data_IF_971482901323
#
_entry.id   IF_971482901323
#
_cell.length_a   1.000
_cell.length_b   1.000
_cell.length_c   1.000
_cell.angle_alpha   90.00
_cell.angle_beta   90.00
_cell.angle_gamma   90.00
#
_symmetry.space_group_name_H-M   'P 1'
#
loop_
_entity.id
_entity.type
_entity.pdbx_description
1 polymer ?
#
# COMPACT_ATOMS: atom_id res chain seq x y z
N UNK A 1 31.32 -36.40 10.20
CA UNK A 1 30.67 -36.67 8.77
C UNK A 1 29.73 -36.23 9.23
N UNK A 2 28.68 -35.56 7.93
CA UNK A 2 29.03 -34.98 7.20
C UNK A 2 27.74 -33.82 6.86
N UNK A 3 28.10 -32.56 6.28
CA UNK A 3 26.64 -32.13 6.19
C UNK A 3 26.79 -32.22 4.59
N UNK A 4 24.87 -31.94 4.24
CA UNK A 4 25.23 -31.32 2.96
C UNK A 4 23.78 -30.33 2.93
N UNK A 5 24.40 -28.99 2.49
CA UNK A 5 24.42 -28.70 1.61
C UNK A 5 23.54 -28.21 0.47
N UNK A 6 23.19 -26.62 0.58
CA UNK A 6 22.53 -25.98 -0.44
C UNK A 6 22.27 -26.27 -1.81
N UNK A 7 21.24 -25.98 -2.60
CA UNK A 7 21.40 -25.92 -4.13
C UNK A 7 19.73 -25.26 -4.13
N UNK A 8 19.45 -23.26 -4.21
CA UNK A 8 18.50 -23.03 -4.57
C UNK A 8 19.00 -21.97 -5.58
N UNK A 9 17.75 -22.11 -6.66
CA UNK A 9 18.56 -21.37 -7.74
C UNK A 9 17.64 -19.70 -7.53
N UNK A 10 18.55 -18.66 -7.79
CA UNK A 10 18.31 -17.56 -7.64
C UNK A 10 17.06 -16.93 -8.37
N UNK A 11 15.99 -15.55 -7.35
CA UNK A 11 14.95 -14.76 -8.17
C UNK A 11 16.19 -12.98 -7.97
N UNK A 12 16.70 -13.00 -9.13
CA UNK A 12 17.14 -11.57 -9.70
C UNK A 12 15.79 -10.89 -10.49
N UNK A 13 15.24 -9.69 -9.63
CA UNK A 13 13.94 -9.06 -10.43
C UNK A 13 13.28 -8.07 -9.64
N UNK A 14 13.55 -7.46 -8.42
CA UNK A 14 12.63 -6.15 -7.81
C UNK A 14 13.85 -5.51 -8.04
N UNK A 15 13.45 -4.27 -9.12
CA UNK A 15 14.48 -3.32 -9.62
C UNK A 15 14.07 -2.37 -8.62
N UNK A 16 15.00 -2.15 -7.93
CA UNK A 16 14.94 -0.86 -6.53
C UNK A 16 15.39 0.13 -7.44
N UNK A 17 14.36 1.01 -7.75
CA UNK A 17 14.58 2.80 -8.70
C UNK A 17 15.52 3.32 -7.79
N UNK A 18 16.80 3.69 -7.71
CA UNK A 18 17.59 4.55 -7.48
C UNK A 18 17.15 5.45 -8.46
N UNK A 19 16.96 6.88 -7.22
CA UNK A 19 16.97 8.11 -7.07
C UNK A 19 17.86 8.56 -8.41
N UNK A 20 17.43 8.77 -9.91
CA UNK A 20 18.55 9.79 -10.22
C UNK A 20 17.83 11.25 -10.87
N UNK A 21 18.68 12.41 -9.67
CA UNK A 21 18.63 13.82 -9.96
C UNK A 21 18.23 14.25 -11.41
N UNK A 22 17.24 14.25 -11.84
CA UNK A 22 16.75 15.37 -12.55
C UNK A 22 17.29 16.64 -12.95
N UNK A 23 17.87 16.87 -13.40
CA UNK A 23 18.30 18.36 -14.22
C UNK A 23 17.01 19.36 -14.50
N UNK A 24 17.23 20.34 -13.74
CA UNK A 24 16.47 21.56 -13.79
C UNK A 24 16.27 21.92 -15.08
N UNK A 25 15.67 22.21 -16.24
CA UNK A 25 15.44 22.43 -17.78
C UNK A 25 14.68 23.60 -17.52
N UNK A 26 14.92 24.82 -17.26
CA UNK A 26 14.29 26.07 -17.01
C UNK A 26 13.89 26.28 -18.11
N UNK A 27 12.12 26.07 -18.52
CA UNK A 27 11.34 26.46 -19.72
C UNK A 27 11.54 27.93 -19.50
N UNK A 28 11.75 28.44 -20.35
CA UNK A 28 11.83 30.34 -20.49
C UNK A 28 9.70 30.52 -21.19
N UNK A 29 9.28 30.68 -20.20
CA UNK A 29 7.80 31.08 -20.53
C UNK A 29 7.75 32.55 -21.51
N UNK A 30 7.48 32.62 -22.32
CA UNK A 30 6.82 33.96 -23.57
C UNK A 30 5.72 34.41 -22.49
N UNK A 31 5.88 35.98 -22.49
CA UNK A 31 4.63 36.51 -21.80
C UNK A 31 4.17 37.22 -22.89
N UNK A 32 2.48 36.83 -22.70
CA UNK A 32 1.15 37.09 -23.79
C UNK A 32 0.62 37.95 -22.32
N UNK A 33 0.86 38.75 -23.06
CA UNK A 33 -0.21 39.86 -22.45
C UNK A 33 -1.80 39.59 -22.15
N UNK A 34 -2.23 40.25 -20.75
CA UNK A 34 -4.04 40.63 -20.47
C UNK A 34 -4.41 42.01 -20.52
N UNK A 35 -5.76 42.26 -21.03
CA UNK A 35 -6.38 43.47 -20.34
C UNK A 35 -6.94 43.41 -19.65
N UNK A 36 -7.47 44.60 -18.64
CA UNK A 36 -8.12 44.12 -17.22
C UNK A 36 -9.31 44.42 -17.27
N UNK A 37 -10.27 44.25 -16.73
CA UNK A 37 -11.69 43.85 -16.76
C UNK A 37 -12.23 45.29 -16.54
N UNK A 38 -13.74 45.46 -16.98
CA UNK A 38 -14.62 46.45 -16.79
C UNK A 38 -16.00 46.12 -15.56
N UNK A 39 -16.33 46.98 -15.08
CA UNK A 39 -17.59 47.03 -14.27
C UNK A 39 -18.38 46.98 -14.57
N UNK A 40 -19.25 45.95 -14.22
CA UNK A 40 -20.85 46.61 -14.12
C UNK A 40 -21.75 45.49 -13.17
N UNK A 41 -22.49 45.99 -12.18
CA UNK A 41 -22.91 45.30 -11.26
C UNK A 41 -24.62 45.36 -12.03
N UNK A 42 -25.77 44.58 -10.98
CA UNK A 42 -26.95 43.56 -11.91
C UNK A 42 -28.20 44.50 -11.62
N UNK A 43 -29.02 43.72 -12.39
CA UNK A 43 -30.27 44.19 -12.45
C UNK A 43 -31.18 42.43 -12.15
N UNK A 44 -32.21 43.02 -11.23
CA UNK A 44 -33.59 41.63 -11.03
C UNK A 44 -34.44 41.64 -11.48
N UNK A 45 -34.77 39.97 -11.09
CA UNK A 45 -36.48 39.60 -11.00
C UNK A 45 -36.63 39.00 -12.37
N UNK A 46 -37.51 38.17 -12.21
CA UNK A 46 -38.55 37.40 -13.32
C UNK A 46 -38.89 36.19 -13.18
N UNK A 47 -39.68 35.65 -11.93
CA UNK A 47 -41.09 34.42 -12.32
C UNK A 47 -41.60 34.62 -13.79
N UNK A 48 -42.24 33.59 -14.27
CA UNK A 48 -42.89 32.52 -14.35
C UNK A 48 -43.04 31.58 -15.67
N UNK A 49 -43.56 30.34 -16.02
CA UNK A 49 -43.00 29.31 -16.96
C UNK A 49 -44.45 29.10 -17.63
N UNK A 50 -44.68 28.38 -18.76
CA UNK A 50 -45.52 27.32 -19.29
C UNK A 50 -44.89 26.55 -20.99
N UNK A 51 -44.40 25.94 -21.17
CA UNK A 51 -45.56 24.39 -21.14
C UNK A 51 -45.55 24.69 -22.89
N UNK A 52 -45.39 23.30 -23.30
CA UNK A 52 -46.29 22.66 -24.87
C UNK A 52 -45.38 22.96 -26.09
N UNK A 53 -45.63 22.10 -26.73
CA UNK A 53 -45.56 22.12 -28.89
C UNK A 53 -44.30 20.78 -28.71
N UNK A 54 -45.31 20.21 -29.87
CA UNK A 54 -45.14 18.60 -30.55
C UNK A 54 -44.62 18.87 -31.47
N UNK A 55 -43.92 18.27 -32.18
CA UNK A 55 -43.12 17.67 -33.66
C UNK A 55 -43.97 17.82 -35.05
N UNK A 56 -43.71 17.26 -36.07
CA UNK A 56 -42.57 16.39 -36.66
C UNK A 56 -42.06 17.08 -37.71
N UNK A 57 -40.79 15.23 -38.32
CA UNK A 57 -40.00 15.19 -39.53
C UNK A 57 -40.42 15.72 -40.94
N UNK A 58 -39.93 15.72 -41.48
CA UNK A 58 -38.80 14.78 -42.22
C UNK A 58 -38.51 15.91 -43.74
N UNK A 59 -36.72 15.44 -44.46
CA UNK A 59 -36.43 14.25 -45.07
C UNK A 59 -35.36 14.75 -45.93
N UNK A 60 -34.08 13.62 -45.75
CA UNK A 60 -33.22 13.95 -46.64
C UNK A 60 -32.24 14.41 -47.95
N UNK A 61 -31.16 14.85 -47.95
CA UNK A 61 -30.69 14.38 -49.26
C UNK A 61 -29.47 14.18 -48.86
N UNK A 62 -28.98 12.94 -49.74
CA UNK A 62 -27.10 13.11 -50.25
C UNK A 62 -27.77 12.65 -52.00
N UNK A 63 -26.80 12.70 -52.72
CA UNK A 63 -25.65 12.00 -53.26
C UNK A 63 -23.91 12.37 -53.74
N UNK A 64 -23.25 10.85 -53.69
CA UNK A 64 -22.56 10.20 -54.75
C UNK A 64 -20.90 11.27 -54.80
N UNK A 65 -20.19 10.46 -54.63
CA UNK A 65 -19.76 9.06 -54.93
C UNK A 65 -18.68 8.79 -56.03
N UNK A 66 -17.39 8.09 -55.64
CA UNK A 66 -16.80 7.82 -56.83
C UNK A 66 -15.56 6.38 -56.29
N UNK A 67 -15.65 5.14 -56.76
CA UNK A 67 -15.08 4.10 -56.63
C UNK A 67 -13.38 3.94 -56.90
N UNK A 68 -12.27 3.14 -55.91
CA UNK A 68 -12.58 1.57 -56.48
C UNK A 68 -11.00 1.64 -57.52
N UNK A 69 -10.36 0.83 -57.39
CA UNK A 69 -10.40 -0.33 -56.77
C UNK A 69 -9.55 -1.57 -56.33
N UNK A 70 -9.75 -2.61 -55.47
CA UNK A 70 -8.94 -4.04 -55.41
C UNK A 70 -7.79 -4.66 -55.52
N UNK A 71 -7.06 -5.52 -55.02
CA UNK A 71 -6.98 -6.69 -55.19
C UNK A 71 -6.93 -7.39 -54.27
N UNK A 72 -7.27 -9.10 -53.63
CA UNK A 72 -6.74 -10.13 -53.56
C UNK A 72 -5.96 -10.84 -52.34
N UNK A 73 -6.02 -11.51 -51.34
CA UNK A 73 -6.49 -13.13 -51.46
C UNK A 73 -5.70 -13.80 -51.19
N UNK A 74 -5.66 -14.60 -50.11
CA UNK A 74 -4.99 -15.94 -50.09
C UNK A 74 -5.78 -16.55 -48.70
N UNK A 75 -6.09 -18.13 -48.93
CA UNK A 75 -6.65 -18.49 -47.76
C UNK A 75 -5.83 -19.93 -47.89
N UNK A 76 -5.36 -20.47 -46.94
CA UNK A 76 -4.78 -22.08 -47.02
C UNK A 76 -4.60 -22.62 -45.49
N UNK A 77 -5.10 -23.78 -45.54
CA UNK A 77 -5.86 -24.81 -44.31
C UNK A 77 -5.06 -26.12 -43.97
N UNK A 78 -4.57 -26.35 -42.94
CA UNK A 78 -4.44 -27.75 -42.43
C UNK A 78 -3.01 -28.06 -42.34
N UNK A 79 -2.94 -28.77 -41.00
CA UNK A 79 -2.81 -30.30 -40.50
C UNK A 79 -1.68 -30.57 -39.43
N UNK A 80 -2.43 -31.49 -38.74
CA UNK A 80 -1.69 -32.10 -37.55
C UNK A 80 -0.41 -32.08 -37.30
N UNK A 81 0.22 -32.57 -35.95
CA UNK A 81 0.08 -33.67 -35.29
C UNK A 81 1.43 -33.92 -34.97
N UNK A 82 1.69 -34.53 -33.55
CA UNK A 82 2.84 -35.34 -33.11
C UNK A 82 4.01 -34.96 -32.26
N UNK A 83 3.69 -35.27 -30.85
CA UNK A 83 5.17 -35.99 -30.56
C UNK A 83 6.39 -35.19 -30.10
N UNK A 84 7.42 -34.74 -28.97
CA UNK A 84 8.48 -35.13 -28.96
C UNK A 84 9.58 -35.55 -28.97
N UNK A 85 10.71 -34.78 -28.80
CA UNK A 85 12.05 -35.93 -28.06
C UNK A 85 12.63 -34.41 -27.91
N UNK A 86 13.87 -34.13 -26.66
CA UNK A 86 14.75 -35.32 -25.98
C UNK A 86 16.17 -35.38 -26.59
N UNK A 87 16.92 -34.36 -26.26
CA UNK A 87 18.17 -34.31 -26.04
C UNK A 87 19.17 -33.71 -27.38
N UNK A 88 20.57 -33.81 -27.49
CA UNK A 88 21.35 -33.01 -27.90
C UNK A 88 22.12 -31.81 -27.78
N UNK A 89 23.34 -32.06 -26.68
CA UNK A 89 24.40 -31.35 -26.95
C UNK A 89 25.34 -31.21 -27.94
N UNK A 90 25.49 -29.59 -28.51
CA UNK A 90 27.09 -29.18 -29.20
C UNK A 90 27.55 -28.68 -28.61
N UNK A 91 28.60 -29.27 -28.31
CA UNK A 91 30.16 -29.05 -27.98
C UNK A 91 30.59 -28.29 -28.97
N UNK A 92 31.13 -26.79 -28.69
CA UNK A 92 31.94 -26.17 -29.58
C UNK A 92 33.19 -25.45 -28.76
N UNK A 93 33.92 -25.77 -29.18
CA UNK A 93 35.92 -25.39 -28.23
C UNK A 93 35.98 -24.22 -28.66
N UNK A 94 35.97 -23.19 -28.34
CA UNK A 94 36.88 -21.97 -28.53
C UNK A 94 38.27 -21.67 -27.12
N UNK A 95 39.07 -22.09 -27.91
CA UNK A 95 40.27 -21.45 -27.04
C UNK A 95 40.40 -20.11 -26.28
N UNK A 96 40.93 -19.40 -25.22
CA UNK A 96 41.19 -18.35 -24.86
C UNK A 96 42.03 -17.00 -25.49
N UNK A 97 41.54 -15.92 -25.60
CA UNK A 97 42.24 -15.23 -25.56
C UNK A 97 42.46 -14.15 -24.37
N UNK A 98 43.55 -13.68 -24.46
CA UNK A 98 44.26 -13.04 -23.60
C UNK A 98 44.21 -12.11 -22.99
N UNK A 99 43.77 -11.21 -21.98
CA UNK A 99 43.76 -9.88 -21.31
C UNK A 99 44.28 -9.52 -20.16
N UNK A 100 44.61 -8.57 -19.49
CA UNK A 100 45.39 -8.48 -19.02
C UNK A 100 44.85 -7.28 -17.36
N UNK A 101 45.45 -7.74 -16.46
CA UNK A 101 45.49 -6.73 -15.27
C UNK A 101 44.30 -6.74 -13.92
N UNK A 102 44.46 -7.01 -12.86
CA UNK A 102 43.66 -6.91 -11.98
C UNK A 102 45.31 -6.39 -10.87
N UNK A 103 45.53 -5.73 -9.58
CA UNK A 103 46.99 -5.73 -9.05
C UNK A 103 46.13 -6.43 -7.44
N UNK A 104 47.41 -7.61 -7.11
CA UNK A 104 46.88 -8.28 -6.24
C UNK A 104 47.37 -7.62 -4.60
N UNK A 105 46.34 -9.26 -3.81
CA UNK A 105 46.83 -8.37 -2.37
C UNK A 105 47.77 -9.76 -1.79
N UNK A 106 49.09 -10.16 -1.19
CA UNK A 106 49.69 -10.77 -0.80
C UNK A 106 49.37 -10.92 0.84
N UNK A 107 49.46 -12.26 0.93
CA UNK A 107 49.74 -12.60 2.84
C UNK A 107 50.73 -12.59 3.22
N UNK A 108 50.71 -13.09 4.31
CA UNK A 108 51.82 -12.65 5.83
C UNK A 108 52.51 -13.97 5.76
N UNK A 109 54.03 -13.93 5.97
CA UNK A 109 54.44 -15.38 6.04
C UNK A 109 54.84 -15.30 7.85
N UNK A 110 55.27 -16.47 8.36
CA UNK A 110 55.29 -17.23 9.67
C UNK A 110 56.24 -17.18 10.52
N UNK A 111 56.62 -17.72 11.70
CA UNK A 111 57.30 -17.28 12.55
C UNK A 111 57.81 -18.64 12.43
N UNK A 112 59.80 -18.66 13.37
CA UNK A 112 60.20 -19.62 13.34
C UNK A 112 60.78 -19.80 14.87
N UNK A 113 60.68 -20.64 15.63
CA UNK A 113 61.55 -21.09 16.59
C UNK A 113 63.20 -20.93 16.68
N UNK A 114 63.85 -20.82 17.94
CA UNK A 114 63.86 -21.09 19.29
C UNK A 114 65.43 -21.42 19.52
N UNK A 115 65.85 -20.98 20.69
CA UNK A 115 66.56 -21.08 21.97
C UNK A 115 67.49 -20.17 22.33
N UNK A 116 67.89 -19.97 23.12
CA UNK A 116 69.60 -19.83 23.64
C UNK A 116 69.72 -18.29 24.88
N UNK A 117 68.85 -19.20 26.26
CA UNK A 117 70.06 -18.76 27.35
C UNK A 117 70.31 -17.67 27.44
N UNK A 118 70.55 -16.88 29.13
CA UNK A 118 71.22 -16.23 30.23
C UNK A 118 70.88 -15.63 30.33
N UNK A 119 70.70 -14.63 31.76
CA UNK A 119 69.88 -13.56 32.58
C UNK A 119 71.10 -12.62 32.64
N UNK A 120 70.27 -10.97 33.35
CA UNK A 120 70.31 -9.97 33.05
C UNK A 120 71.37 -8.95 34.32
N UNK A 121 71.98 -7.88 34.24
CA UNK A 121 70.56 -7.47 35.12
C UNK A 121 70.26 -5.43 34.56
N UNK A 122 69.03 -4.96 35.23
CA UNK A 122 68.52 -4.21 36.11
C UNK A 122 69.49 -2.62 35.69
N UNK A 123 67.96 -1.59 35.59
CA UNK A 123 68.07 0.02 35.95
C UNK A 123 68.13 1.05 34.36
N UNK A 124 67.51 1.53 34.46
CA UNK A 124 67.36 3.17 34.44
C UNK A 124 66.19 3.73 33.95
N UNK A 125 65.37 4.37 34.85
CA UNK A 125 64.59 5.09 34.80
C UNK A 125 64.73 6.54 34.04
N UNK A 126 63.69 6.74 33.30
CA UNK A 126 63.34 7.78 32.46
C UNK A 126 61.79 8.13 32.39
N UNK A 127 61.76 9.43 33.06
CA UNK A 127 60.25 10.17 33.13
C UNK A 127 60.18 10.46 31.36
N UNK A 128 58.65 10.04 31.12
CA UNK A 128 58.25 11.06 30.23
C UNK A 128 56.96 11.87 30.39
N UNK A 129 56.81 13.13 30.41
CA UNK A 129 56.13 14.09 30.28
C UNK A 129 54.74 13.47 29.59
N UNK A 130 53.71 13.83 30.71
CA UNK A 130 52.01 14.08 29.79
C UNK A 130 52.11 15.16 29.08
N UNK A 131 52.33 15.06 27.58
CA UNK A 131 51.97 16.24 26.48
C UNK A 131 50.40 16.21 26.88
N UNK A 132 49.56 16.98 27.69
CA UNK A 132 48.02 17.39 27.54
C UNK A 132 47.72 17.65 26.46
N UNK A 133 47.40 17.04 25.28
CA UNK A 133 46.82 17.18 24.17
C UNK A 133 45.49 17.82 24.35
N UNK A 134 45.15 19.05 24.54
CA UNK A 134 43.95 19.95 24.36
C UNK A 134 43.35 19.44 23.36
N UNK A 135 42.68 18.11 22.99
CA UNK A 135 41.40 18.11 22.09
C UNK A 135 40.64 19.01 22.28
N UNK A 136 40.60 19.65 21.35
CA UNK A 136 39.11 20.18 21.10
C UNK A 136 38.13 19.40 20.62
N UNK A 137 37.07 19.00 21.83
CA UNK A 137 36.02 18.07 21.24
C UNK A 137 35.14 19.26 21.02
N UNK A 138 35.00 19.12 19.38
CA UNK A 138 33.86 19.75 18.53
C UNK A 138 32.58 19.03 19.61
N UNK A 139 31.67 19.70 20.41
CA UNK A 139 30.58 19.06 20.79
C UNK A 139 30.08 18.14 19.17
N UNK A 140 29.91 16.80 19.39
CA UNK A 140 29.15 15.65 18.34
C UNK A 140 27.85 16.65 18.76
N UNK A 141 26.89 16.37 17.97
CA UNK A 141 25.28 16.56 17.68
C UNK A 141 25.07 15.68 18.19
N UNK A 142 24.57 15.55 19.25
CA UNK A 142 23.77 14.68 19.72
C UNK A 142 21.86 14.38 19.16
N UNK A 143 22.27 12.81 18.30
CA UNK A 143 21.26 12.49 17.94
C UNK A 143 20.43 11.98 18.81
N UNK A 144 18.94 12.59 18.67
CA UNK A 144 17.79 12.45 19.32
C UNK A 144 16.89 11.38 18.45
N UNK A 145 15.91 10.26 18.76
CA UNK A 145 15.27 10.20 17.90
C UNK A 145 13.82 10.98 17.99
N UNK A 146 12.85 11.33 16.78
CA UNK A 146 11.65 11.92 16.73
C UNK A 146 10.57 10.95 17.33
N UNK A 147 10.12 11.62 18.70
CA UNK A 147 8.98 10.55 19.08
C UNK A 147 7.66 11.72 18.81
N UNK A 148 6.78 11.78 18.39
CA UNK A 148 5.69 11.98 18.11
C UNK A 148 5.20 12.42 19.85
N UNK A 149 4.60 13.58 19.96
CA UNK A 149 3.93 13.67 21.46
C UNK A 149 2.72 12.23 21.59
N UNK A 150 1.94 12.03 22.62
CA UNK A 150 1.25 11.22 22.92
C UNK A 150 1.12 10.07 21.82
N UNK A 151 2.17 9.03 21.39
CA UNK A 151 2.26 7.98 20.45
C UNK A 151 2.86 7.14 21.81
N UNK A 152 2.51 5.89 21.67
CA UNK A 152 3.24 4.84 22.04
C UNK A 152 3.23 3.31 21.35
N UNK A 153 4.36 2.18 21.61
CA UNK A 153 4.07 0.76 20.73
C UNK A 153 4.73 0.09 21.99
N UNK A 154 3.76 -0.98 21.65
CA UNK A 154 3.93 -2.60 22.29
C UNK A 154 4.18 -4.07 21.46
N UNK A 155 4.71 -4.76 21.95
CA UNK A 155 3.89 -6.40 21.18
C UNK A 155 3.20 -7.01 22.02
N UNK A 156 2.55 -7.25 21.46
CA UNK A 156 1.69 -8.30 21.35
C UNK A 156 1.45 -10.12 20.90
N UNK A 157 1.91 -10.82 21.77
CA UNK A 157 1.65 -11.91 21.46
C UNK A 157 0.73 -12.80 20.13
N UNK A 158 0.77 -13.26 19.32
CA UNK A 158 -0.83 -13.76 19.13
C UNK A 158 -1.00 -15.06 19.16
N UNK A 159 -2.47 -15.14 20.07
CA UNK A 159 -2.84 -15.93 20.79
C UNK A 159 -2.53 -17.69 20.04
N UNK A 160 -2.02 -18.38 20.65
CA UNK A 160 -1.74 -19.85 20.00
C UNK A 160 -1.10 -19.83 19.08
N UNK A 161 0.12 -18.96 18.81
CA UNK A 161 1.22 -18.99 17.69
C UNK A 161 2.16 -18.94 18.23
N UNK A 162 3.19 -19.34 19.51
CA UNK A 162 4.30 -19.21 19.68
C UNK A 162 5.04 -18.78 19.14
N UNK A 163 5.69 -17.54 19.41
CA UNK A 163 7.28 -16.41 18.67
C UNK A 163 6.61 -15.54 17.89
N UNK A 164 4.75 -15.69 17.26
CA UNK A 164 4.64 -14.85 16.48
C UNK A 164 3.94 -13.60 17.64
N UNK A 165 4.69 -12.37 17.18
CA UNK A 165 3.94 -11.23 17.75
C UNK A 165 3.47 -10.17 16.48
N UNK A 166 2.47 -9.21 17.15
CA UNK A 166 2.36 -8.02 16.37
C UNK A 166 2.71 -6.66 17.13
N UNK A 167 3.25 -5.85 16.83
CA UNK A 167 3.29 -4.40 17.08
C UNK A 167 2.46 -3.58 16.92
N UNK A 168 2.36 -3.43 18.18
CA UNK A 168 0.83 -1.88 17.79
C UNK A 168 1.41 -1.24 18.25
N UNK A 169 0.66 0.41 17.44
CA UNK A 169 1.33 1.28 17.34
C UNK A 169 -0.02 2.38 17.97
N UNK A 170 -0.11 3.14 19.13
CA UNK A 170 -0.86 3.96 19.22
C UNK A 170 -0.76 5.63 19.19
N UNK A 171 -1.88 5.74 18.58
CA UNK A 171 -1.77 7.78 19.46
C UNK A 171 -2.93 8.16 20.00
N UNK A 172 -2.97 8.59 21.20
CA UNK A 172 -4.71 9.50 21.39
C UNK A 172 -4.36 10.84 21.47
N UNK A 173 -5.55 11.49 21.53
CA UNK A 173 -5.51 13.33 21.33
C UNK A 173 -5.47 13.69 22.40
N UNK A 174 -5.13 15.06 22.52
CA UNK A 174 -5.16 15.74 23.72
C UNK A 174 -6.45 16.32 24.88
N UNK A 175 -7.46 16.56 23.96
CA UNK A 175 -8.98 16.68 24.19
C UNK A 175 -9.02 15.73 25.14
N UNK A 176 -10.22 16.06 26.22
CA UNK A 176 -10.75 15.26 27.12
C UNK A 176 -12.29 13.97 26.13
N UNK A 177 -12.10 13.28 26.02
CA UNK A 177 -13.09 12.23 25.65
C UNK A 177 -14.30 12.95 25.79
N UNK A 178 -15.03 12.33 24.67
CA UNK A 178 -16.60 12.99 24.40
C UNK A 178 -17.25 11.61 25.62
N UNK A 179 -18.50 12.12 26.08
CA UNK A 179 -19.32 11.71 26.97
C UNK A 179 -19.33 10.23 26.71
N UNK A 180 -19.81 9.39 25.07
CA UNK A 180 -19.50 8.46 24.61
C UNK A 180 -18.08 7.66 24.64
N UNK A 181 -17.18 8.15 24.58
CA UNK A 181 -15.47 7.70 24.85
C UNK A 181 -15.23 8.33 23.13
N UNK A 182 -14.31 8.04 22.69
CA UNK A 182 -12.86 8.18 21.65
C UNK A 182 -13.70 7.38 20.63
N UNK A 183 -13.91 7.91 19.21
CA UNK A 183 -13.77 7.25 18.29
C UNK A 183 -12.41 6.60 17.94
N UNK A 184 -12.33 5.34 17.22
CA UNK A 184 -11.21 4.33 17.03
C UNK A 184 -10.98 4.24 15.51
N UNK A 185 -9.53 4.72 15.10
CA UNK A 185 -9.79 3.97 13.47
C UNK A 185 -8.52 3.35 13.77
N UNK A 186 -8.63 2.07 13.33
CA UNK A 186 -7.36 0.61 13.23
C UNK A 186 -7.39 0.94 11.84
N UNK A 187 -5.31 1.03 12.04
CA UNK A 187 -4.86 0.83 10.26
C UNK A 187 -3.88 -0.21 10.59
N UNK A 188 -4.45 -1.26 9.42
CA UNK A 188 -3.64 -2.31 9.06
C UNK A 188 -2.49 -1.68 8.37
N UNK A 189 -1.19 -2.32 7.64
CA UNK A 189 0.13 -2.61 7.68
C UNK A 189 0.43 -1.32 8.60
N UNK A 190 0.80 -1.27 10.14
CA UNK A 190 0.40 -0.09 10.63
C UNK A 190 2.07 0.53 10.79
N UNK A 191 3.00 -0.41 10.77
CA UNK A 191 4.19 -0.03 10.42
C UNK A 191 4.58 1.57 9.33
N UNK A 192 3.93 1.29 8.15
CA UNK A 192 3.86 2.16 6.87
C UNK A 192 2.72 3.29 7.06
N UNK A 193 1.19 3.08 7.52
CA UNK A 193 0.06 3.55 7.82
C UNK A 193 0.04 4.61 8.75
N UNK A 194 0.39 4.38 9.92
CA UNK A 194 0.10 5.15 11.24
C UNK A 194 0.90 5.95 11.29
N UNK A 195 2.29 6.25 11.00
CA UNK A 195 2.88 7.58 11.32
C UNK A 195 1.81 8.60 9.55
N UNK A 196 1.60 8.14 9.14
CA UNK A 196 0.93 9.18 8.01
C UNK A 196 -0.35 9.53 8.68
N UNK A 197 -0.94 8.65 9.25
CA UNK A 197 -2.37 8.94 9.52
C UNK A 197 -2.10 10.23 11.44
N UNK A 198 -1.26 9.82 11.54
CA UNK A 198 -0.77 10.80 13.17
C UNK A 198 -0.86 11.82 12.93
N UNK A 199 0.19 12.54 11.69
CA UNK A 199 0.30 13.53 11.30
C UNK A 199 -0.49 14.10 10.55
N UNK A 200 -1.75 13.66 9.85
CA UNK A 200 -2.97 13.74 8.75
C UNK A 200 -3.82 13.87 9.82
N UNK A 201 -3.98 12.76 10.93
CA UNK A 201 -4.74 13.59 11.70
C UNK A 201 -5.19 14.87 12.78
N UNK A 202 -4.18 15.37 13.39
CA UNK A 202 -4.01 16.36 14.08
C UNK A 202 -3.36 17.63 13.47
N UNK A 203 -3.35 17.56 11.78
CA UNK A 203 -3.72 18.43 10.97
C UNK A 203 -5.27 18.87 10.83
N UNK A 204 -5.92 17.60 10.26
CA UNK A 204 -7.32 18.02 10.72
C UNK A 204 -7.83 18.63 11.75
N UNK A 205 -7.53 17.76 13.00
CA UNK A 205 -8.46 17.89 14.12
C UNK A 205 -7.76 19.95 14.32
N UNK A 206 -7.01 20.52 14.17
CA UNK A 206 -6.75 21.76 14.03
C UNK A 206 -7.81 22.47 13.35
N UNK A 207 -8.30 22.48 12.41
CA UNK A 207 -9.06 22.85 10.95
C UNK A 207 -10.94 21.97 11.80
N UNK A 208 -10.76 21.12 13.29
CA UNK A 208 -12.34 20.49 13.31
C UNK A 208 -12.84 19.60 12.09
N UNK A 209 -11.99 19.18 11.28
CA UNK A 209 -12.68 18.57 10.31
C UNK A 209 -12.90 17.23 10.76
N UNK A 210 -12.14 16.37 11.90
CA UNK A 210 -12.47 15.37 11.88
C UNK A 210 -12.26 15.78 13.75
N UNK A 211 -12.98 14.23 14.62
CA UNK A 211 -13.35 14.33 16.32
C UNK A 211 -11.75 13.94 16.46
N UNK A 212 -11.24 14.42 17.40
CA UNK A 212 -10.35 14.01 18.47
C UNK A 212 -10.90 12.20 18.68
N UNK A 213 -9.25 11.77 18.25
CA UNK A 213 -9.12 9.95 18.26
C UNK A 213 -8.40 9.46 18.84
N UNK A 214 -8.42 8.04 18.85
CA UNK A 214 -7.27 6.94 19.21
C UNK A 214 -7.28 6.21 17.61
N UNK A 215 -5.73 6.18 17.55
CA UNK A 215 -5.59 5.79 16.33
C UNK A 215 -4.81 4.62 16.56
N UNK A 216 -4.62 3.56 16.01
CA UNK A 216 -4.37 2.04 16.33
C UNK A 216 -3.53 2.10 15.02
N UNK A 217 -2.63 1.21 15.01
CA UNK A 217 -1.66 1.31 14.07
C UNK A 217 -1.69 -0.90 14.54
N UNK A 218 -1.62 -1.63 13.90
CA UNK A 218 -1.67 -2.95 13.54
C UNK A 218 -0.19 -3.33 12.50
N UNK A 219 0.71 -3.72 13.06
CA UNK A 219 2.13 -3.93 12.65
C UNK A 219 2.73 -5.33 12.91
N UNK A 220 3.86 -5.30 12.51
CA UNK A 220 5.22 -6.56 12.94
C UNK A 220 6.43 -5.46 13.15
N UNK A 221 6.65 -6.10 14.53
CA UNK A 221 8.14 -6.22 15.26
C UNK A 221 9.10 -6.58 13.84
N UNK A 222 10.07 -5.60 13.91
CA UNK A 222 11.20 -5.23 13.01
C UNK A 222 10.44 -4.52 11.66
N UNK A 223 11.62 -4.38 10.56
CA UNK A 223 11.50 -3.34 9.35
C UNK A 223 10.38 -4.04 8.02
N UNK A 224 10.20 -5.10 8.04
CA UNK A 224 9.57 -5.66 6.89
C UNK A 224 8.71 -6.95 7.34
N UNK A 225 7.12 -6.54 6.65
CA UNK A 225 6.09 -6.86 7.01
C UNK A 225 6.10 -8.10 6.73
N UNK A 226 6.52 -8.76 7.78
CA UNK A 226 6.46 -10.74 7.80
C UNK A 226 5.13 -11.22 8.22
N UNK A 227 4.37 -11.51 7.35
CA UNK A 227 3.59 -12.15 7.08
C UNK A 227 2.05 -11.24 6.89
N UNK A 228 1.83 -10.28 6.48
CA UNK A 228 0.79 -9.33 5.92
C UNK A 228 -0.27 -10.99 4.95
N UNK A 229 0.83 -11.63 3.87
CA UNK A 229 0.15 -12.33 2.80
C UNK A 229 -0.49 -13.40 3.65
N UNK A 230 -0.60 -13.89 4.93
CA UNK A 230 -1.21 -14.73 5.40
C UNK A 230 -2.22 -13.91 6.21
N UNK A 231 -2.14 -12.61 6.50
CA UNK A 231 -3.45 -12.30 7.79
C UNK A 231 -4.56 -11.83 6.85
N UNK A 232 -4.08 -11.16 5.88
CA UNK A 232 -4.76 -10.23 4.76
C UNK A 232 -5.45 -11.57 4.39
N UNK A 233 -5.51 -12.31 4.14
CA UNK A 233 -5.92 -13.37 2.91
C UNK A 233 -6.52 -14.11 3.36
N UNK A 234 -7.82 -14.62 2.63
CA UNK A 234 -9.07 -15.35 2.99
C UNK A 234 -8.37 -16.66 2.93
N UNK A 235 -9.21 -17.53 3.42
CA UNK A 235 -9.06 -19.02 3.44
C UNK A 235 -9.29 -18.98 1.84
N UNK A 236 -8.92 -19.78 0.92
CA UNK A 236 -8.97 -20.30 -0.10
C UNK A 236 -8.70 -21.64 -0.77
N UNK A 237 -9.27 -22.82 -1.26
CA UNK A 237 -8.67 -23.76 -2.05
C UNK A 237 -7.94 -23.84 -2.72
N UNK A 238 -6.63 -24.07 -3.13
CA UNK A 238 -5.00 -23.98 -3.64
C UNK A 238 -4.36 -22.83 -3.56
N UNK A 239 -4.86 -22.08 -2.16
CA UNK A 239 -4.03 -21.17 -2.12
C UNK A 239 -2.59 -21.58 -1.73
N UNK A 240 -1.61 -19.97 -2.36
CA UNK A 240 -0.54 -20.01 -1.98
C UNK A 240 -0.18 -20.47 -0.59
N UNK A 241 0.72 -21.20 -0.49
CA UNK A 241 1.53 -21.28 0.99
C UNK A 241 2.16 -20.04 1.58
N UNK A 242 1.60 -20.16 2.58
CA UNK A 242 1.32 -18.72 3.98
C UNK A 242 0.66 -17.67 3.69
N UNK A 243 -0.38 -18.27 3.40
CA UNK A 243 -1.52 -17.55 2.99
C UNK A 243 -3.14 -18.04 3.37
N UNK A 244 -4.22 -17.48 3.61
CA UNK A 244 -5.48 -18.02 4.36
C UNK A 244 -5.93 -17.51 5.62
N UNK A 245 -4.73 -16.97 6.32
CA UNK A 245 -4.85 -16.30 8.13
C UNK A 245 -5.56 -15.59 8.11
N UNK A 246 -6.99 -14.80 7.22
CA UNK A 246 -7.45 -13.58 7.49
C UNK A 246 -8.30 -13.81 9.12
N UNK A 247 -9.09 -15.17 9.12
CA UNK A 247 -9.94 -15.44 10.06
C UNK A 247 -9.05 -15.33 11.42
N UNK A 248 -8.57 -15.96 11.51
CA UNK A 248 -7.06 -15.66 12.78
C UNK A 248 -6.55 -13.99 13.26
N UNK A 249 -6.20 -13.83 12.02
CA UNK A 249 -6.14 -12.70 12.36
C UNK A 249 -7.42 -11.43 12.72
N UNK A 250 -8.65 -11.39 11.86
CA UNK A 250 -9.82 -10.94 12.85
C UNK A 250 -9.95 -11.45 13.97
N UNK A 251 -10.16 -12.50 14.48
CA UNK A 251 -10.39 -13.04 16.19
C UNK A 251 -9.34 -12.26 17.08
N UNK A 252 -7.72 -12.39 16.46
CA UNK A 252 -6.88 -11.16 17.11
C UNK A 252 -7.26 -9.88 17.48
N UNK A 253 -8.16 -9.33 16.40
CA UNK A 253 -8.70 -7.88 16.50
C UNK A 253 -9.56 -7.85 17.33
N UNK A 254 -10.33 -9.32 17.01
CA UNK A 254 -12.17 -8.86 18.38
C UNK A 254 -11.87 -9.28 19.68
N UNK A 255 -10.94 -10.34 19.43
CA UNK A 255 -10.77 -10.79 20.83
C UNK A 255 -9.51 -10.51 21.98
N UNK A 256 -8.67 -9.56 21.01
CA UNK A 256 -7.30 -8.99 22.19
C UNK A 256 -7.21 -7.86 21.72
N UNK A 257 -6.99 -7.42 20.60
CA UNK A 257 -6.53 -5.83 20.26
C UNK A 257 -7.65 -4.95 20.80
N UNK A 258 -9.31 -5.36 20.49
CA UNK A 258 -9.77 -4.04 20.46
C UNK A 258 -10.18 -4.15 22.35
N UNK A 259 -10.12 -4.88 22.84
CA UNK A 259 -10.16 -4.77 24.60
C UNK A 259 -9.32 -4.47 24.79
N UNK A 260 -8.02 -4.31 24.47
CA UNK A 260 -6.73 -4.04 25.15
C UNK A 260 -7.05 -2.74 25.16
N UNK A 261 -7.85 -2.19 24.06
CA UNK A 261 -7.69 -0.56 23.18
C UNK A 261 -8.32 -0.31 24.71
N UNK A 262 -9.66 -0.30 24.80
CA UNK A 262 -10.90 -0.15 25.51
C UNK A 262 -10.38 -0.18 26.89
N UNK A 263 -9.30 -0.82 27.30
CA UNK A 263 -8.75 -0.90 28.78
C UNK A 263 -8.16 0.46 29.11
N UNK A 264 -7.24 0.76 28.39
CA UNK A 264 -6.52 1.49 28.31
C UNK A 264 -7.19 3.34 27.62
N UNK A 265 -7.63 3.40 27.07
CA UNK A 265 -8.67 4.71 26.20
C UNK A 265 -10.17 4.55 26.94
N UNK A 266 -10.95 5.70 27.13
CA UNK A 266 -12.38 5.22 27.24
C UNK A 266 -12.95 5.73 25.89
N UNK A 267 -12.79 4.64 25.23
CA UNK A 267 -13.39 4.59 24.05
C UNK A 267 -14.87 4.07 23.36
N UNK A 268 -15.75 4.39 22.20
CA UNK A 268 -16.86 4.31 22.08
C UNK A 268 -16.60 3.17 21.24
N UNK A 269 -17.21 1.77 21.47
CA UNK A 269 -17.46 0.99 21.02
C UNK A 269 -18.24 0.54 19.77
N UNK A 270 -19.21 1.65 19.65
CA UNK A 270 -20.43 1.89 18.63
C UNK A 270 -19.57 2.43 17.52
N UNK A 271 -18.06 3.49 17.66
CA UNK A 271 -17.51 4.35 17.00
C UNK A 271 -16.41 3.86 16.58
N UNK A 272 -16.19 2.56 16.19
CA UNK A 272 -15.35 1.73 15.77
C UNK A 272 -14.91 1.49 14.03
N UNK A 273 -13.56 1.77 13.17
CA UNK A 273 -13.09 1.72 12.23
C UNK A 273 -11.77 1.13 12.14
N UNK A 274 -12.00 0.63 10.36
CA UNK A 274 -10.85 -0.07 9.83
C UNK A 274 -10.36 0.42 8.79
N UNK A 275 -8.92 0.79 8.62
CA UNK A 275 -8.13 1.15 6.89
C UNK A 275 -7.21 -0.13 7.22
N UNK A 276 -7.53 -0.53 5.56
CA UNK A 276 -6.25 -0.79 4.86
C UNK A 276 -6.41 -0.47 3.74
N UNK A 277 -5.23 -0.87 2.99
CA UNK A 277 -4.91 -1.03 1.61
C UNK A 277 -4.45 -2.01 0.76
N UNK A 278 -4.44 -2.27 -0.40
CA UNK A 278 -3.81 -3.32 -1.12
C UNK A 278 -4.47 -4.74 -0.69
N UNK A 279 -3.86 -5.89 -0.10
CA UNK A 279 -4.44 -6.85 0.62
C UNK A 279 -4.88 -6.63 2.10
N UNK A 280 -4.61 -5.56 3.11
CA UNK A 280 -5.16 -4.69 4.01
C UNK A 280 -6.53 -4.63 3.51
N UNK A 281 -6.85 -3.61 2.00
CA UNK A 281 -7.94 -3.42 1.71
C UNK A 281 -8.91 -4.37 1.78
N UNK A 282 -8.67 -5.77 0.61
CA UNK A 282 -9.18 -7.45 0.60
C UNK A 282 -9.70 -7.68 2.06
N UNK A 283 -8.35 -7.45 3.20
CA UNK A 283 -9.12 -8.18 4.62
C UNK A 283 -10.69 -7.31 5.13
N UNK A 284 -10.37 -6.04 4.76
CA UNK A 284 -10.87 -4.93 5.50
C UNK A 284 -12.60 -4.93 5.09
N UNK A 285 -12.24 -5.64 3.44
CA UNK A 285 -13.52 -5.49 2.89
C UNK A 285 -14.41 -7.35 3.60
N UNK A 286 -13.52 -8.85 3.59
CA UNK A 286 -13.65 -9.59 4.30
C UNK A 286 -14.22 -9.42 5.36
N UNK A 287 -13.50 -8.83 6.71
CA UNK A 287 -13.99 -8.24 7.66
C UNK A 287 -15.76 -7.75 7.68
N UNK A 288 -15.68 -6.85 6.87
CA UNK A 288 -17.73 -6.25 6.53
C UNK A 288 -18.33 -7.49 6.36
N UNK A 289 -17.74 -8.41 5.40
CA UNK A 289 -18.63 -9.79 4.63
C UNK A 289 -18.87 -10.73 5.63
N UNK A 290 -17.80 -11.10 6.63
CA UNK A 290 -17.90 -12.18 7.40
C UNK A 290 -18.05 -11.96 8.89
N UNK A 291 -17.67 -10.32 9.20
CA UNK A 291 -18.03 -10.36 10.60
C UNK A 291 -18.72 -8.55 10.61
N UNK A 292 -19.77 -8.43 10.21
CA UNK A 292 -20.86 -7.16 10.15
C UNK A 292 -20.70 -6.18 11.70
N UNK A 293 -20.64 -7.11 12.61
CA UNK A 293 -20.77 -6.41 13.85
C UNK A 293 -19.27 -5.74 14.29
N UNK A 294 -17.99 -6.19 14.08
CA UNK A 294 -16.63 -5.63 14.52
C UNK A 294 -17.10 -4.46 13.90
N UNK A 295 -16.74 -3.70 12.89
CA UNK A 295 -16.11 -1.92 13.18
C UNK A 295 -17.41 -1.78 12.48
N UNK A 296 -17.91 -0.32 12.71
CA UNK A 296 -19.13 0.31 12.03
C UNK A 296 -18.79 1.19 10.73
N UNK A 297 -17.74 1.29 10.80
CA UNK A 297 -17.14 1.63 9.36
C UNK A 297 -15.74 0.79 8.95
N UNK A 298 -16.01 0.27 7.71
CA UNK A 298 -15.28 0.14 6.92
C UNK A 298 -14.46 0.54 5.80
N UNK A 299 -12.97 1.11 5.31
CA UNK A 299 -11.99 2.03 4.42
C UNK A 299 -11.24 0.51 3.82
N UNK A 300 -11.52 0.41 2.81
CA UNK A 300 -11.14 -0.26 1.75
C UNK A 300 -10.49 0.94 0.61
N UNK A 301 -8.97 0.72 0.78
CA UNK A 301 -8.30 1.73 -0.24
C UNK A 301 -7.71 0.68 -0.97
N UNK A 302 -7.53 0.37 -2.43
CA UNK A 302 -7.34 -0.26 -3.37
C UNK A 302 -7.22 -2.03 -3.22
N UNK A 303 -8.67 -2.51 -2.83
CA UNK A 303 -8.78 -3.78 -1.95
C UNK A 303 -8.29 -4.87 -3.51
N UNK A 304 -7.55 -5.52 -3.06
CA UNK A 304 -6.79 -6.79 -3.75
C UNK A 304 -8.35 -7.53 -4.26
N UNK A 305 -9.21 -7.06 -4.62
CA UNK A 305 -10.38 -7.73 -4.76
C UNK A 305 -9.66 -9.14 -6.42
N UNK A 306 -9.19 -8.90 -6.97
CA UNK A 306 -9.00 -10.18 -8.08
C UNK A 306 -7.88 -11.06 -7.17
N UNK A 307 -7.65 -10.99 -6.10
CA UNK A 307 -7.10 -12.59 -5.56
C UNK A 307 -7.52 -13.64 -5.31
N UNK A 308 -6.99 -14.36 -5.66
CA UNK A 308 -7.10 -15.97 -5.73
C UNK A 308 -8.77 -15.81 -6.40
N UNK A 309 -9.00 -15.38 -7.93
CA UNK A 309 -9.81 -15.47 -8.58
C UNK A 309 -11.19 -14.79 -8.08
N UNK A 310 -10.87 -13.81 -7.40
CA UNK A 310 -12.06 -13.02 -6.50
C UNK A 310 -12.97 -13.86 -5.46
N UNK A 311 -12.26 -14.69 -4.76
CA UNK A 311 -12.63 -15.35 -3.94
C UNK A 311 -13.36 -14.60 -2.65
N UNK A 312 -13.04 -13.53 -2.65
CA UNK A 312 -13.63 -12.54 -1.48
C UNK A 312 -15.07 -12.28 -1.92
N UNK A 313 -15.65 -12.48 -3.26
CA UNK A 313 -17.13 -12.35 -3.27
C UNK A 313 -17.58 -13.45 -3.44
N UNK A 314 -17.65 -14.40 -2.85
CA UNK A 314 -18.18 -15.43 -1.98
C UNK A 314 -18.84 -14.88 -0.71
N UNK A 315 -18.05 -14.21 0.05
CA UNK A 315 -18.23 -14.05 1.56
C UNK A 315 -18.96 -12.44 1.16
N UNK A 316 -19.02 -11.81 0.23
CA UNK A 316 -20.22 -10.30 -0.28
C UNK A 316 -21.02 -11.31 -0.54
N UNK A 317 -22.02 -12.26 -1.63
CA UNK A 317 -22.55 -13.07 -1.92
C UNK A 317 -23.23 -13.09 -0.48
N UNK A 318 -22.94 -13.91 0.71
CA UNK A 318 -23.49 -14.31 1.74
C UNK A 318 -23.75 -13.00 2.73
N UNK A 319 -22.84 -12.27 2.42
CA UNK A 319 -23.16 -10.61 3.55
C UNK A 319 -23.93 -10.38 2.50
N UNK A 320 -24.64 -9.91 1.30
CA UNK A 320 -25.58 -9.00 0.79
C UNK A 320 -27.43 -10.20 1.03
N UNK A 321 -26.69 -11.34 1.32
CA UNK A 321 -28.40 -11.98 1.66
C UNK A 321 -28.67 -11.93 3.10
N UNK A 322 -27.89 -11.19 3.56
CA UNK A 322 -28.36 -10.69 5.32
C UNK A 322 -29.67 -9.57 5.48
N UNK A 323 -30.10 -9.49 6.16
CA UNK A 323 -31.43 -8.73 6.34
C UNK A 323 -31.16 -7.31 6.32
N UNK A 324 -31.37 -6.25 5.29
CA UNK A 324 -30.92 -5.30 5.17
C UNK A 324 -31.02 -3.92 6.50
N UNK A 325 -31.75 -4.54 8.02
CA UNK A 325 -31.69 -3.90 8.67
C UNK A 325 -30.68 -4.00 9.35
N UNK A 326 -30.12 -5.14 9.42
CA UNK A 326 -28.93 -5.40 10.29
C UNK A 326 -27.55 -4.79 9.68
N UNK A 327 -27.83 -4.27 8.37
CA UNK A 327 -26.55 -4.13 7.57
C UNK A 327 -26.89 -2.41 7.06
N UNK A 328 -28.17 -1.70 7.65
CA UNK A 328 -28.20 -0.11 7.58
C UNK A 328 -27.10 0.32 8.61
N UNK A 329 -26.86 -0.24 9.17
CA UNK A 329 -26.09 0.44 10.55
C UNK A 329 -24.70 0.13 10.28
N UNK A 330 -24.13 -0.11 8.99
CA UNK A 330 -22.38 -0.34 8.34
C UNK A 330 -22.01 0.79 7.50
N UNK A 331 -21.51 1.22 7.74
CA UNK A 331 -20.69 2.36 6.25
C UNK A 331 -19.13 1.66 5.62
N UNK A 332 -19.45 1.96 4.25
CA UNK A 332 -18.35 1.22 3.41
C UNK A 332 -17.64 2.49 2.61
N UNK A 333 -16.77 2.96 2.72
CA UNK A 333 -15.20 3.39 2.05
C UNK A 333 -14.76 2.75 0.63
N UNK A 334 -15.10 2.81 -0.20
CA UNK A 334 -14.22 1.80 -1.30
C UNK A 334 -12.92 2.97 -1.68
N UNK A 335 -11.61 3.26 -1.92
CA UNK A 335 -11.20 3.90 -2.88
C UNK A 335 -9.98 3.36 -4.26
N UNK A 336 -10.08 3.78 -5.01
CA UNK A 336 -8.76 3.49 -5.78
C UNK A 336 -8.16 4.84 -6.04
N UNK A 337 -7.08 4.78 -6.77
CA UNK A 337 -6.16 5.67 -7.61
C UNK A 337 -6.40 5.68 -9.07
N UNK A 338 -6.76 6.56 -10.02
CA UNK A 338 -7.31 6.95 -10.85
C UNK A 338 -6.59 6.38 -12.03
N UNK A 339 -5.08 6.04 -11.54
CA UNK A 339 -3.66 5.41 -12.80
C UNK A 339 -3.51 3.94 -12.29
N UNK A 340 -4.60 3.40 -11.37
CA UNK A 340 -3.92 2.23 -11.41
C UNK A 340 -4.65 0.85 -12.05
N UNK A 341 -5.63 1.40 -13.25
CA UNK A 341 -6.15 0.84 -14.30
C UNK A 341 -5.67 1.22 -15.35
N UNK A 342 -4.97 0.63 -16.63
CA UNK A 342 -4.79 1.60 -17.80
C UNK A 342 -6.48 1.52 -18.69
N UNK A 343 -6.10 2.90 -18.87
CA UNK A 343 -7.44 2.87 -19.70
C UNK A 343 -6.97 2.93 -21.24
N UNK A 344 -5.74 3.51 -21.41
CA UNK A 344 -5.03 3.20 -23.17
C UNK A 344 -3.89 2.41 -22.92
N UNK A 345 -3.45 1.87 -24.35
CA UNK A 345 -1.95 1.11 -24.42
C UNK A 345 -0.91 1.84 -24.49
N UNK A 346 -0.89 2.57 -22.84
CA UNK A 346 0.79 3.40 -23.31
C UNK A 346 1.32 2.94 -23.07
N UNK A 347 2.81 3.28 -24.73
CA UNK A 347 3.46 2.59 -24.75
C UNK A 347 4.71 2.41 -23.89
N UNK A 348 4.87 3.38 -22.84
CA UNK A 348 5.86 3.16 -21.43
C UNK A 348 5.66 2.43 -20.36
N UNK A 349 4.36 1.86 -20.49
CA UNK A 349 4.35 -0.06 -19.53
C UNK A 349 4.92 -0.74 -20.19
N UNK A 350 5.33 -1.81 -19.44
CA UNK A 350 6.02 -3.02 -20.26
C UNK A 350 4.67 -3.54 -20.32
N UNK A 351 4.74 -4.59 -21.61
CA UNK A 351 3.42 -5.26 -21.88
C UNK A 351 2.87 -6.47 -21.19
N UNK A 352 4.48 -6.83 -20.16
CA UNK A 352 3.84 -7.59 -19.29
C UNK A 352 2.95 -7.37 -18.20
N UNK A 353 3.58 -5.80 -17.51
CA UNK A 353 3.19 -5.51 -16.47
C UNK A 353 1.60 -4.26 -17.16
N UNK A 354 1.41 -4.45 -18.41
CA UNK A 354 -0.19 -3.63 -18.69
C UNK A 354 -0.67 -5.01 -18.69
N UNK A 355 -0.24 -6.19 -19.26
CA UNK A 355 -1.75 -7.82 -19.15
C UNK A 355 -1.69 -7.74 -17.68
N UNK A 356 -0.36 -7.66 -16.47
CA UNK A 356 -1.07 -8.05 -15.18
C UNK A 356 -2.25 -6.64 -14.60
N UNK A 357 -1.86 -5.73 -15.26
CA UNK A 357 -2.91 -4.85 -14.57
C UNK A 357 -4.19 -5.15 -15.09
N UNK A 358 -4.68 -5.21 -16.22
CA UNK A 358 -5.60 -5.40 -17.44
C UNK A 358 -6.56 -6.86 -16.18
N UNK A 359 -5.43 -7.97 -15.80
CA UNK A 359 -6.55 -8.96 -15.50
C UNK A 359 -6.45 -8.23 -13.81
N UNK A 360 -5.88 -7.81 -13.03
CA UNK A 360 -6.32 -6.59 -11.77
C UNK A 360 -7.50 -6.25 -11.52
N UNK A 361 -7.73 -5.68 -13.16
CA UNK A 361 -8.68 -4.77 -12.86
C UNK A 361 -9.12 -4.04 -11.78
N UNK A 362 -8.19 -3.40 -10.82
CA UNK A 362 -8.65 -2.55 -9.82
C UNK A 362 -9.65 -1.56 -9.57
N UNK A 363 -10.09 -0.67 -10.86
CA UNK A 363 -11.05 -0.15 -10.60
C UNK A 363 -11.77 -0.63 -10.89
N UNK A 364 -12.07 -1.65 -11.75
CA UNK A 364 -13.18 -1.93 -12.24
C UNK A 364 -13.85 -3.03 -11.36
N UNK A 365 -13.13 -3.77 -10.78
CA UNK A 365 -14.02 -4.61 -9.37
C UNK A 365 -14.13 -3.53 -8.53
N UNK A 366 -13.37 -2.93 -8.05
CA UNK A 366 -13.76 -1.96 -7.01
C UNK A 366 -15.37 -1.25 -7.20
N UNK A 367 -15.51 -0.73 -8.16
CA UNK A 367 -16.69 0.27 -8.40
C UNK A 367 -17.74 -0.69 -9.18
N UNK A 368 -17.08 -1.86 -9.08
CA UNK A 368 -18.70 -2.99 -9.55
C UNK A 368 -19.17 -3.92 -8.15
N UNK A 369 -17.84 -3.81 -7.19
CA UNK A 369 -18.23 -4.26 -6.03
C UNK A 369 -19.04 -3.06 -5.22
N UNK A 370 -18.36 -1.83 -5.43
CA UNK A 370 -19.21 -0.86 -4.61
C UNK A 370 -20.82 -0.46 -5.48
N UNK A 371 -21.32 -0.58 -6.39
CA UNK A 371 -22.57 -1.02 -7.11
C UNK A 371 -23.55 -1.57 -6.94
N UNK A 372 -22.78 -2.75 -6.58
CA UNK A 372 -23.59 -4.25 -5.65
C UNK A 372 -24.28 -3.96 -4.34
N UNK A 373 -23.33 -3.25 -3.84
CA UNK A 373 -23.26 -3.15 -2.21
C UNK A 373 -24.50 -1.95 -1.73
N UNK A 374 -24.23 -1.05 -3.00
CA UNK A 374 -25.38 0.28 -2.80
C UNK A 374 -26.74 0.13 -2.73
N UNK A 375 -27.55 -1.21 -3.02
CA UNK A 375 -28.97 -1.14 -2.70
C UNK A 375 -28.97 -2.58 -1.67
N UNK A 376 -28.07 -3.00 -0.31
CA UNK A 376 -27.64 -4.27 -0.22
C UNK A 376 -28.69 -3.61 1.13
N UNK A 377 -28.06 -2.42 2.03
CA UNK A 377 -28.07 -2.53 3.52
C UNK A 377 -26.90 -0.62 3.83
N UNK A 378 -25.99 -1.00 3.79
CA UNK A 378 -24.35 -0.36 3.77
C UNK A 378 -24.68 0.68 3.27
N UNK A 379 -24.48 1.81 3.82
CA UNK A 379 -24.22 3.07 3.71
C UNK A 379 -22.08 3.14 2.42
N UNK A 380 -22.91 2.88 1.39
CA UNK A 380 -21.32 2.74 0.60
C UNK A 380 -21.56 4.25 -0.36
N UNK A 381 -20.12 4.51 0.00
CA UNK A 381 -18.73 5.28 -0.89
C UNK A 381 -18.32 4.99 -1.89
N UNK A 382 -17.70 5.38 -3.24
CA UNK A 382 -16.48 5.13 -4.08
C UNK A 382 -16.16 6.31 -3.98
N UNK A 383 -14.69 6.57 -4.14
CA UNK A 383 -14.06 7.28 -4.74
C UNK A 383 -12.91 7.27 -5.01
N UNK A 384 -12.61 7.74 -6.61
CA UNK A 384 -11.92 7.56 -7.67
C UNK A 384 -10.41 8.93 -7.09
N UNK A 385 -9.34 8.38 -6.92
CA UNK A 385 -8.43 9.46 -7.04
C UNK A 385 -6.91 10.01 -7.95
N UNK A 386 -7.44 10.31 -8.71
CA UNK A 386 -7.19 11.47 -9.99
C UNK A 386 -5.62 11.49 -9.79
N UNK A 387 -4.64 10.74 -10.98
CA UNK A 387 -3.62 10.70 -10.74
C UNK A 387 -2.22 10.00 -9.89
N UNK A 388 -3.14 9.29 -9.19
CA UNK A 388 -2.79 8.20 -8.17
C UNK A 388 -2.49 6.82 -8.48
N UNK A 389 -1.15 6.11 -8.42
CA UNK A 389 -1.16 4.98 -8.61
C UNK A 389 -1.07 4.04 -7.77
N UNK A 390 -0.80 2.98 -7.82
CA UNK A 390 -1.44 1.79 -6.39
C UNK A 390 -0.49 2.43 -4.92
N UNK A 391 0.82 3.09 -5.27
CA UNK A 391 1.87 3.25 -4.67
C UNK A 391 1.37 4.76 -3.61
N UNK A 392 0.92 5.36 -4.69
CA UNK A 392 0.88 7.36 -4.68
C UNK A 392 -0.55 7.41 -3.35
N UNK A 393 -1.64 6.69 -3.81
CA UNK A 393 -2.98 6.41 -3.45
C UNK A 393 -3.00 6.09 -1.84
N UNK A 394 -2.14 6.20 -1.28
CA UNK A 394 -2.09 5.64 0.31
C UNK A 394 -2.32 7.03 1.33
N UNK A 395 -1.47 7.77 1.13
CA UNK A 395 -1.58 8.98 1.37
C UNK A 395 -2.77 9.61 1.53
N UNK A 396 -2.63 10.00 0.41
CA UNK A 396 -4.53 10.67 0.23
C UNK A 396 -5.77 9.74 0.55
N UNK A 397 -5.66 8.36 0.65
CA UNK A 397 -6.61 7.82 0.91
C UNK A 397 -6.82 7.77 2.76
N UNK A 398 -5.40 7.81 3.19
CA UNK A 398 -5.47 7.65 4.76
C UNK A 398 -5.74 9.48 5.17
N UNK A 399 -5.54 10.11 4.66
CA UNK A 399 -6.46 11.53 4.88
C UNK A 399 -8.15 11.39 4.80
N UNK A 400 -8.52 10.88 3.56
CA UNK A 400 -9.92 11.17 3.51
C UNK A 400 -10.65 9.87 4.59
N UNK A 401 -9.37 8.86 4.40
CA UNK A 401 -10.47 7.65 5.50
C UNK A 401 -10.67 8.28 7.08
N UNK A 402 -9.70 9.38 7.25
CA UNK A 402 -9.95 10.02 8.34
C UNK A 402 -11.19 10.80 9.12
N UNK A 403 -11.48 11.10 7.43
CA UNK A 403 -12.84 11.80 7.24
C UNK A 403 -14.01 11.57 7.81
N UNK A 404 -13.42 10.05 7.35
CA UNK A 404 -14.66 9.08 6.81
C UNK A 404 -15.03 8.33 8.18
N UNK A 405 -13.83 8.21 8.85
CA UNK A 405 -13.75 7.26 10.04
C UNK A 405 -14.41 8.31 11.05
N UNK A 406 -13.74 9.66 11.31
CA UNK A 406 -14.09 10.09 12.89
C UNK A 406 -14.78 11.51 11.87
N UNK A 407 -15.88 11.36 11.58
CA UNK A 407 -17.25 12.52 11.47
C UNK A 407 -17.12 13.19 12.91
N UNK A 408 -17.27 14.56 13.13
CA UNK A 408 -17.40 14.97 14.27
C UNK A 408 -19.09 15.10 14.54
N UNK A 409 -19.52 14.78 15.68
CA UNK A 409 -21.25 14.40 16.37
C UNK A 409 -21.39 15.94 15.54
N UNK A 410 -22.87 16.30 14.64
CA UNK A 410 -23.41 17.30 15.07
C UNK A 410 -23.92 17.81 16.05
#
# INVERSE_FOLDING_TARGET
MATPGAGQPGLDLIGASTYTSARIIRRRRCRGTRPRPGRSMPHRDGQHPATHGTAPRCPSLDPGGCRGPRRSGCVARDAEGIRGFGEGEHIVRQGPHVDPCRPGQRPAPPAPAGAGRGLPPVMRRRTLGALALAGAAAAAWALSPVVPPRTTSWDVPVPGEPGRQRRILAAWPEEPPPPGGYPVLVLLDGNATFPIAVAAARQQERRAAVAPAVLIGVGYPGEEPSGRLRDYTPPAPGARPGSGGADAFLDFLAGTLLPEVARRWPVDPTRQAIFGHSLGGLLVLYALFTRPGLFRRSIAASPSIWWQDRVVLEAERRFAARPAAELSRLSLLVMVGGDEEPQDDDPRIPPDRLAWLRRVRMIGNARELADRLAGVGPEVSFLELPGHDHGSVVSPAISQALRFALRPEA
#
